data_IF_435595953824
#
_entry.id   IF_435595953824
#
_cell.length_a   1.000
_cell.length_b   1.000
_cell.length_c   1.000
_cell.angle_alpha   90.00
_cell.angle_beta   90.00
_cell.angle_gamma   90.00
#
_symmetry.space_group_name_H-M   'P 1'
#
loop_
_entity.id
_entity.type
_entity.pdbx_description
1 polymer ?
#
# COMPACT_ATOMS: atom_id res chain seq x y z
N UNK A 1 -10.34 -6.44 -18.88
CA UNK A 1 -9.65 -6.17 -17.67
C UNK A 1 -8.19 -5.54 -17.93
N UNK A 2 -7.97 -4.40 -17.03
CA UNK A 2 -6.89 -3.52 -16.87
C UNK A 2 -5.87 -4.46 -15.80
N UNK A 3 -4.66 -4.49 -16.11
CA UNK A 3 -3.59 -4.76 -15.28
C UNK A 3 -3.15 -4.09 -15.00
N UNK A 4 -1.92 -3.05 -14.37
CA UNK A 4 -1.30 -2.40 -14.57
C UNK A 4 -0.16 -3.19 -12.92
N UNK A 5 0.81 -2.92 -13.99
CA UNK A 5 2.29 -3.04 -12.99
C UNK A 5 3.13 -1.55 -12.96
N UNK A 6 3.55 -0.78 -12.02
CA UNK A 6 3.92 0.70 -11.64
C UNK A 6 5.34 -0.48 -10.76
N UNK A 7 6.59 0.15 -11.52
CA UNK A 7 7.82 0.09 -10.59
C UNK A 7 8.79 1.48 -11.12
N UNK A 8 9.15 1.80 -9.86
CA UNK A 8 9.87 3.35 -10.23
C UNK A 8 10.43 3.82 -8.70
N UNK A 9 11.55 4.36 -8.87
CA UNK A 9 12.40 4.90 -7.82
C UNK A 9 12.39 6.82 -7.96
N UNK A 10 12.14 7.58 -6.72
CA UNK A 10 12.22 9.02 -6.83
C UNK A 10 12.46 9.33 -5.41
N UNK A 11 12.41 10.68 -5.52
CA UNK A 11 12.26 10.88 -3.98
C UNK A 11 11.10 11.71 -3.14
N UNK A 12 10.43 12.20 -4.16
CA UNK A 12 8.60 12.21 -3.98
C UNK A 12 7.96 11.73 -4.43
N UNK A 13 7.03 11.15 -3.97
CA UNK A 13 5.95 10.53 -5.35
C UNK A 13 4.78 10.49 -4.80
N UNK A 14 3.74 10.82 -5.12
CA UNK A 14 2.30 11.07 -5.22
C UNK A 14 1.54 10.38 -6.19
N UNK A 15 0.79 8.89 -6.18
CA UNK A 15 0.16 8.19 -6.63
C UNK A 15 -1.24 8.40 -6.25
N UNK A 16 -1.68 8.63 -7.49
CA UNK A 16 -3.86 8.43 -7.03
C UNK A 16 -4.02 7.45 -8.56
N UNK A 17 -4.63 6.52 -8.02
CA UNK A 17 -5.14 5.30 -9.57
C UNK A 17 -6.54 4.80 -8.98
N UNK A 18 -7.00 3.87 -10.20
CA UNK A 18 -8.28 3.07 -10.25
C UNK A 18 -8.07 2.31 -11.01
N UNK A 19 -7.81 1.07 -10.55
CA UNK A 19 -7.81 -0.26 -11.92
C UNK A 19 -8.46 -1.80 -10.97
N UNK A 20 -8.11 -2.65 -11.85
CA UNK A 20 -8.94 -4.00 -11.45
C UNK A 20 -7.82 -4.81 -10.72
N UNK A 21 -6.78 -4.33 -11.42
CA UNK A 21 -5.39 -5.60 -10.73
C UNK A 21 -4.39 -4.66 -10.69
N UNK A 22 -3.71 -4.64 -9.78
CA UNK A 22 -2.70 -3.80 -9.48
C UNK A 22 -1.52 -4.22 -8.46
N UNK A 23 -0.21 -3.79 -9.76
CA UNK A 23 1.47 -4.26 -8.94
C UNK A 23 1.81 -3.54 -8.91
N UNK A 24 2.71 -2.93 -7.58
CA UNK A 24 3.28 -1.63 -7.31
C UNK A 24 4.29 -1.86 -6.42
N UNK A 25 5.57 -1.55 -6.85
CA UNK A 25 6.60 -2.09 -6.27
C UNK A 25 7.79 -0.63 -6.79
N UNK A 26 8.22 0.55 -5.33
CA UNK A 26 8.22 1.31 -5.26
C UNK A 26 9.62 1.60 -4.21
N UNK A 27 10.60 2.26 -4.39
CA UNK A 27 11.08 3.23 -3.54
C UNK A 27 11.42 4.63 -3.44
N UNK A 28 10.86 5.36 -2.35
CA UNK A 28 11.34 6.61 -2.36
C UNK A 28 11.74 7.03 -0.73
N UNK A 29 11.24 8.24 -0.85
CA UNK A 29 11.52 8.89 1.02
C UNK A 29 10.44 9.76 1.65
N UNK A 30 9.19 10.19 0.35
CA UNK A 30 8.61 10.49 0.85
C UNK A 30 7.49 9.99 -0.41
N UNK A 31 6.36 8.73 0.21
CA UNK A 31 5.38 8.60 -0.44
C UNK A 31 3.43 8.97 0.13
N UNK A 32 3.00 9.07 -1.14
CA UNK A 32 1.68 9.56 -0.39
C UNK A 32 1.12 8.71 -1.73
N UNK A 33 0.01 7.59 -1.51
CA UNK A 33 -0.38 7.04 -2.36
C UNK A 33 -2.16 6.92 -1.47
N UNK A 34 -2.77 6.77 -2.77
CA UNK A 34 -4.45 6.78 -2.54
C UNK A 34 -4.89 5.49 -3.85
N UNK A 35 -5.28 4.75 -3.64
CA UNK A 35 -6.04 3.57 -4.94
C UNK A 35 -7.26 2.82 -4.06
N UNK A 36 -8.04 2.78 -5.18
CA UNK A 36 -8.57 2.07 -5.28
C UNK A 36 -8.67 0.84 -6.75
N UNK A 37 -8.46 -0.90 -5.76
CA UNK A 37 -8.81 -1.76 -6.65
C UNK A 37 -9.14 -3.03 -6.46
N UNK A 38 -9.63 -4.45 -7.48
CA UNK A 38 -10.07 -5.42 -6.73
C UNK A 38 -8.87 -6.24 -6.28
N UNK A 39 -7.76 -6.19 -6.96
CA UNK A 39 -6.73 -6.97 -6.51
C UNK A 39 -5.24 -6.25 -6.71
N UNK A 40 -5.04 -5.77 -5.33
CA UNK A 40 -3.95 -4.83 -5.43
C UNK A 40 -2.36 -5.51 -4.36
N UNK A 41 -1.24 -5.79 -5.12
CA UNK A 41 -0.70 -6.03 -4.51
C UNK A 41 0.81 -5.15 -4.47
N UNK A 42 0.79 -4.77 -3.23
CA UNK A 42 2.04 -3.88 -3.29
C UNK A 42 3.89 -3.83 -2.28
N UNK A 43 4.86 -3.67 -2.91
CA UNK A 43 5.78 -4.03 -2.00
C UNK A 43 6.82 -2.43 -1.94
N UNK A 44 6.83 -1.95 -0.91
CA UNK A 44 7.47 -0.59 -1.00
C UNK A 44 8.71 -0.80 0.57
N UNK A 45 9.62 0.33 -0.38
CA UNK A 45 10.59 1.08 0.97
C UNK A 45 10.21 2.52 1.00
N UNK A 46 10.31 3.06 1.84
CA UNK A 46 10.09 4.72 1.88
C UNK A 46 10.80 4.91 3.43
N UNK A 47 10.82 5.86 3.84
CA UNK A 47 10.64 7.30 5.03
C UNK A 47 9.50 7.51 5.25
N UNK A 48 9.17 7.92 4.88
CA UNK A 48 7.28 8.64 5.40
C UNK A 48 6.55 8.30 4.40
N UNK A 49 5.41 7.02 4.59
CA UNK A 49 4.75 6.92 4.12
C UNK A 49 3.24 7.04 4.62
N UNK A 50 2.43 7.33 3.53
CA UNK A 50 1.10 7.86 3.56
C UNK A 50 0.11 6.98 2.71
N UNK A 51 -0.40 5.91 3.22
CA UNK A 51 -1.72 5.17 2.74
C UNK A 51 -3.00 5.54 3.02
N UNK A 52 -4.01 5.66 2.00
CA UNK A 52 -5.39 5.15 1.59
C UNK A 52 -5.80 3.92 0.70
N UNK A 53 -6.40 3.26 1.14
CA UNK A 53 -6.33 2.01 0.20
C UNK A 53 -7.93 1.44 0.50
N UNK A 54 -8.59 0.88 -0.77
CA UNK A 54 -9.70 0.20 -0.64
C UNK A 54 -9.46 -0.39 -1.43
N UNK A 55 -9.69 -2.04 -1.46
CA UNK A 55 -9.40 -3.04 -2.21
C UNK A 55 -10.11 -3.95 -1.85
N UNK A 56 -10.67 -5.52 -2.35
CA UNK A 56 -11.46 -6.87 -2.01
C UNK A 56 -10.36 -7.46 -1.59
N UNK A 57 -9.14 -7.64 -2.42
CA UNK A 57 -7.88 -8.50 -1.86
C UNK A 57 -6.74 -7.35 -1.51
N UNK A 58 -5.89 -7.93 -0.90
CA UNK A 58 -4.55 -6.89 -0.30
C UNK A 58 -3.37 -7.82 0.46
N UNK A 59 -2.66 -7.83 -0.49
CA UNK A 59 -0.93 -7.89 -0.26
C UNK A 59 -0.51 -7.11 -0.15
N UNK A 60 0.20 -6.74 1.43
CA UNK A 60 1.25 -5.68 1.58
C UNK A 60 2.23 -6.07 2.27
N UNK A 61 4.03 -5.69 1.57
CA UNK A 61 4.92 -5.67 2.49
C UNK A 61 5.85 -4.04 2.34
N UNK A 62 5.75 -3.56 3.73
CA UNK A 62 6.15 -2.18 3.82
C UNK A 62 7.14 -2.27 4.71
N UNK A 63 8.53 -1.33 4.14
CA UNK A 63 9.86 -0.83 5.17
C UNK A 63 9.20 0.22 5.09
N UNK A 64 9.39 1.35 6.26
CA UNK A 64 9.08 2.43 6.79
C UNK A 64 9.97 2.86 8.07
N UNK A 65 10.11 4.37 8.14
CA UNK A 65 10.40 4.84 9.10
C UNK A 65 9.28 5.71 10.06
N UNK A 66 8.55 6.32 9.26
CA UNK A 66 6.76 6.94 10.06
C UNK A 66 5.68 6.85 8.78
N UNK A 67 4.71 5.73 9.25
CA UNK A 67 3.88 5.03 8.61
C UNK A 67 2.37 5.39 8.93
N UNK A 68 1.31 6.25 8.23
CA UNK A 68 0.07 6.38 8.22
C UNK A 68 -0.75 5.79 7.58
N UNK A 69 -1.55 4.45 7.55
CA UNK A 69 -2.06 3.90 6.51
C UNK A 69 -3.45 3.87 6.85
N UNK A 70 -4.62 4.00 6.43
CA UNK A 70 -6.06 3.93 6.27
C UNK A 70 -6.43 2.71 4.93
N UNK A 71 -6.86 1.44 6.09
CA UNK A 71 -7.50 0.23 4.60
C UNK A 71 -8.46 -0.21 5.12
N UNK A 72 -9.05 -0.34 4.03
CA UNK A 72 -10.72 -0.90 3.55
C UNK A 72 -10.19 -2.26 2.78
N UNK A 73 -10.77 -3.39 3.53
CA UNK A 73 -10.71 -4.52 2.14
C UNK A 73 -11.81 -5.72 2.83
N UNK A 74 -11.27 -6.64 2.13
CA UNK A 74 -12.02 -7.90 2.41
C UNK A 74 -11.51 -9.07 3.11
N UNK A 75 -10.08 -9.13 2.47
CA UNK A 75 -9.15 -9.89 2.71
C UNK A 75 -7.57 -9.11 2.88
N UNK A 76 -6.67 -9.16 3.75
CA UNK A 76 -5.58 -8.61 4.47
C UNK A 76 -4.60 -9.53 4.47
N UNK A 77 -3.28 -9.55 3.65
CA UNK A 77 -1.86 -9.78 4.37
C UNK A 77 -1.09 -8.70 4.16
N UNK A 78 -0.59 -8.48 5.62
CA UNK A 78 0.34 -7.54 5.82
C UNK A 78 1.64 -7.66 6.24
N UNK A 79 3.01 -7.54 6.06
CA UNK A 79 4.00 -7.66 6.88
C UNK A 79 4.67 -6.22 6.68
N UNK A 80 5.11 -5.81 7.88
CA UNK A 80 5.23 -4.40 8.29
C UNK A 80 6.58 -4.29 8.80
N UNK A 81 7.69 -3.30 8.65
CA UNK A 81 8.34 -3.02 9.25
C UNK A 81 8.82 -1.68 9.38
N UNK A 82 8.27 -0.93 10.61
CA UNK A 82 8.21 0.56 10.77
C UNK A 82 8.79 1.21 12.46
N UNK A 83 9.11 2.53 12.65
CA UNK A 83 9.54 3.09 14.01
C UNK A 83 8.30 3.65 14.55
N UNK A 84 7.72 4.24 13.33
CA UNK A 84 6.65 4.82 14.37
C UNK A 84 5.09 4.38 12.88
N UNK A 85 4.21 4.39 13.97
CA UNK A 85 2.75 3.32 13.37
C UNK A 85 1.91 4.27 13.58
N UNK A 86 0.70 4.57 12.58
CA UNK A 86 -0.65 5.26 12.88
C UNK A 86 -1.70 4.20 12.29
N UNK A 87 -1.81 3.41 12.10
CA UNK A 87 -3.31 2.19 11.71
C UNK A 87 -4.41 2.56 11.76
N UNK A 88 -5.18 2.61 10.96
CA UNK A 88 -7.03 2.49 10.77
C UNK A 88 -7.23 1.41 9.92
N UNK A 89 -7.81 0.39 10.37
CA UNK A 89 -8.05 -0.90 9.29
C UNK A 89 -9.53 -1.15 9.49
N UNK A 90 -10.48 -1.56 8.87
CA UNK A 90 -11.65 -2.63 8.66
C UNK A 90 -11.24 -3.26 7.51
N UNK A 91 -10.85 -4.68 7.89
CA UNK A 91 -11.16 -5.91 7.31
C UNK A 91 -12.13 -7.11 7.39
N UNK A 92 -12.51 -8.06 6.79
CA UNK A 92 -12.95 -9.29 7.07
C UNK A 92 -12.41 -10.47 7.34
N UNK A 93 -11.22 -10.29 6.78
CA UNK A 93 -10.04 -11.67 7.15
C UNK A 93 -8.42 -10.69 7.03
N UNK A 94 -7.97 -11.30 8.50
CA UNK A 94 -6.41 -10.38 8.54
C UNK A 94 -5.52 -11.67 8.74
N UNK A 95 -4.66 -11.26 7.85
CA UNK A 95 -2.87 -12.29 8.02
C UNK A 95 -2.21 -11.25 8.32
N UNK A 96 -1.44 -11.04 9.82
CA UNK A 96 -0.06 -10.34 9.70
C UNK A 96 1.00 -11.04 9.75
N UNK A 97 1.95 -10.72 9.44
CA UNK A 97 3.30 -11.57 9.57
C UNK A 97 4.48 -10.34 10.36
#
# INVERSE_FOLDING_TARGET
>A
DHYLTISLFDYYLTISLFDHYLTISLFDYYLTISLFDYYLTISLFDHYLTISLFDHFLTISLFDHYLTISLFDHYLTISLFDHYLTLSLFDHHLTIS
#
